data_IF_306344636079
#
_entry.id   IF_306344636079
#
_cell.length_a   1.000
_cell.length_b   1.000
_cell.length_c   1.000
_cell.angle_alpha   90.00
_cell.angle_beta   90.00
_cell.angle_gamma   90.00
#
_symmetry.space_group_name_H-M   'P 1'
#
loop_
_entity.id
_entity.type
_entity.pdbx_description
1 polymer ?
#
# COMPACT_ATOMS: atom_id res chain seq x y z
N UNK A 1 13.13 -31.09 6.49
CA UNK A 1 12.57 -29.51 7.27
C UNK A 1 11.69 -29.22 6.70
N UNK A 2 10.82 -28.71 7.86
CA UNK A 2 9.75 -27.45 7.16
C UNK A 2 10.01 -26.20 8.44
N UNK A 3 10.17 -24.92 7.39
CA UNK A 3 10.09 -23.92 8.25
C UNK A 3 8.84 -23.02 8.85
N UNK A 4 8.63 -22.64 9.65
CA UNK A 4 7.61 -21.38 10.52
C UNK A 4 7.25 -20.41 9.03
N UNK A 5 6.13 -19.72 8.59
CA UNK A 5 5.54 -19.02 7.92
C UNK A 5 6.54 -17.74 8.37
N UNK A 6 6.87 -17.12 7.12
CA UNK A 6 7.85 -16.19 7.44
C UNK A 6 9.68 -16.41 7.28
N UNK A 7 9.79 -17.62 7.08
CA UNK A 7 11.09 -18.21 6.98
C UNK A 7 10.89 -18.86 6.01
N UNK A 8 12.60 -18.51 4.87
CA UNK A 8 13.12 -19.33 3.96
C UNK A 8 13.78 -20.74 4.24
N UNK A 9 13.54 -22.08 4.06
CA UNK A 9 14.64 -23.06 3.94
C UNK A 9 15.99 -22.60 3.28
N UNK A 10 16.98 -22.74 3.85
CA UNK A 10 18.22 -22.73 3.49
C UNK A 10 18.79 -23.67 2.17
N UNK A 11 19.41 -23.88 1.58
CA UNK A 11 20.08 -25.35 0.97
C UNK A 11 20.91 -25.98 1.76
N UNK A 12 21.24 -26.13 2.81
CA UNK A 12 21.40 -27.25 3.70
C UNK A 12 19.86 -28.03 3.97
N UNK A 13 18.92 -27.60 3.77
CA UNK A 13 18.11 -28.16 4.30
C UNK A 13 17.80 -28.18 5.65
N UNK A 14 18.24 -27.76 6.58
CA UNK A 14 18.04 -27.44 8.16
C UNK A 14 18.23 -26.43 8.75
N UNK A 15 18.43 -25.00 7.86
CA UNK A 15 18.28 -23.86 8.40
C UNK A 15 17.33 -23.20 7.57
N UNK A 16 16.33 -22.59 8.57
CA UNK A 16 15.62 -21.57 8.35
C UNK A 16 15.88 -19.96 8.78
N UNK A 17 16.16 -19.15 8.26
CA UNK A 17 16.49 -17.77 7.68
C UNK A 17 15.19 -17.30 7.65
N UNK A 18 15.05 -15.85 8.06
CA UNK A 18 14.03 -15.09 8.16
C UNK A 18 14.28 -14.30 6.35
N UNK A 19 12.49 -14.49 6.04
CA UNK A 19 12.55 -13.78 5.06
C UNK A 19 12.27 -12.12 5.03
N UNK A 20 12.60 -11.24 4.31
CA UNK A 20 12.94 -10.39 4.31
C UNK A 20 11.68 -9.64 3.38
N UNK A 21 10.80 -9.73 3.71
CA UNK A 21 9.59 -9.06 2.99
C UNK A 21 9.36 -7.81 2.29
N UNK A 22 10.47 -6.76 2.97
CA UNK A 22 10.63 -5.45 2.66
C UNK A 22 11.51 -5.13 1.36
N UNK A 23 12.23 -6.34 1.42
CA UNK A 23 13.49 -6.63 0.13
C UNK A 23 12.88 -7.14 -1.15
N UNK A 24 11.97 -7.88 -0.96
CA UNK A 24 11.07 -8.52 -1.73
C UNK A 24 9.40 -8.04 -2.59
N UNK A 25 9.59 -6.72 -2.41
CA UNK A 25 7.95 -6.49 -3.64
C UNK A 25 7.27 -5.24 -2.93
N UNK A 26 7.72 -4.36 -2.35
CA UNK A 26 7.31 -3.55 -1.29
C UNK A 26 5.75 -3.59 -0.84
N UNK A 27 5.37 -4.82 -0.07
CA UNK A 27 4.82 -5.10 1.03
C UNK A 27 3.57 -4.55 1.66
N UNK A 28 4.13 -2.99 1.78
CA UNK A 28 3.94 -2.01 1.84
C UNK A 28 3.30 -0.85 1.13
N UNK A 29 2.56 -0.09 1.42
CA UNK A 29 1.79 1.05 0.64
C UNK A 29 2.85 2.25 0.78
N UNK A 30 3.49 2.06 2.02
CA UNK A 30 4.66 3.49 2.01
C UNK A 30 5.93 2.76 3.20
N UNK A 31 6.00 2.95 4.24
CA UNK A 31 7.28 2.48 4.76
C UNK A 31 7.26 1.33 5.23
N UNK A 32 8.27 0.26 5.02
CA UNK A 32 8.67 -1.33 5.32
C UNK A 32 9.62 -1.33 6.55
N UNK A 33 9.17 -2.17 7.85
CA UNK A 33 10.24 -2.17 8.66
C UNK A 33 10.67 -4.44 8.46
N UNK A 34 11.62 -4.68 8.59
CA UNK A 34 11.83 -5.97 8.24
C UNK A 34 11.73 -6.31 10.23
N UNK A 35 11.43 -7.49 10.37
CA UNK A 35 10.79 -8.05 11.88
C UNK A 35 11.20 -9.70 11.65
N UNK A 36 11.65 -10.19 13.23
CA UNK A 36 11.90 -11.79 12.77
C UNK A 36 10.37 -11.94 12.65
N UNK A 37 10.31 -13.24 11.67
CA UNK A 37 9.34 -13.83 11.34
C UNK A 37 8.44 -13.01 10.57
N UNK A 38 8.33 -11.87 10.27
CA UNK A 38 7.05 -10.93 9.80
C UNK A 38 7.52 -9.40 9.52
N UNK A 39 6.71 -8.72 9.04
CA UNK A 39 7.11 -7.04 9.34
C UNK A 39 6.03 -6.09 9.38
N UNK A 40 6.31 -5.11 9.31
CA UNK A 40 5.32 -3.74 9.98
C UNK A 40 5.70 -3.12 8.85
N UNK A 41 4.16 -2.29 8.28
CA UNK A 41 3.87 -0.81 7.91
C UNK A 41 3.69 -0.02 8.71
N UNK A 42 4.67 1.07 8.53
CA UNK A 42 4.62 2.60 9.09
C UNK A 42 4.21 3.44 7.79
N UNK A 43 3.05 4.45 8.16
CA UNK A 43 2.17 5.58 7.24
C UNK A 43 3.70 6.62 7.90
N UNK A 44 3.72 7.45 6.35
CA UNK A 44 4.57 8.44 7.19
C UNK A 44 4.06 9.78 7.60
N UNK A 45 4.48 10.84 7.88
CA UNK A 45 3.58 11.92 8.58
C UNK A 45 2.60 12.55 7.65
N UNK A 46 1.09 12.87 8.30
CA UNK A 46 0.24 12.84 7.73
C UNK A 46 -0.85 11.96 6.69
N UNK A 47 0.16 10.49 7.21
CA UNK A 47 -0.91 9.58 7.17
C UNK A 47 -1.22 8.45 8.17
N UNK A 48 -2.87 7.06 7.72
CA UNK A 48 -2.65 6.49 9.23
C UNK A 48 -3.15 5.04 8.48
N UNK A 49 -2.42 4.14 9.10
CA UNK A 49 -3.34 3.13 8.71
C UNK A 49 -4.75 2.38 8.64
N UNK A 50 -4.73 2.03 7.02
CA UNK A 50 -6.70 2.09 7.38
C UNK A 50 -6.94 0.16 7.73
N UNK A 51 -7.88 0.40 8.54
CA UNK A 51 -8.44 -0.56 9.00
C UNK A 51 -9.27 -1.77 8.49
N UNK A 52 -9.17 -1.96 7.11
CA UNK A 52 -9.32 -2.71 6.22
C UNK A 52 -8.18 -3.13 5.29
N UNK A 53 -7.16 -2.67 5.42
CA UNK A 53 -5.66 -2.82 4.95
C UNK A 53 -4.23 -2.36 5.94
N UNK A 54 -4.34 -3.28 6.51
CA UNK A 54 -3.04 -3.08 7.52
C UNK A 54 -1.51 -2.52 7.10
N UNK A 55 -1.15 -2.32 5.57
CA UNK A 55 -0.56 -2.62 4.76
C UNK A 55 -0.29 -1.40 3.48
N UNK A 56 -1.87 -0.65 4.14
CA UNK A 56 -2.24 0.39 3.33
C UNK A 56 -2.42 1.71 4.24
N UNK A 57 -1.92 2.89 3.58
CA UNK A 57 -1.84 4.38 4.41
C UNK A 57 -2.75 5.12 3.34
N UNK A 58 -3.72 5.87 4.70
CA UNK A 58 -4.69 6.79 4.43
C UNK A 58 -4.21 8.22 4.54
N UNK A 59 -4.45 9.17 3.85
CA UNK A 59 -4.01 11.03 4.30
C UNK A 59 -5.30 11.15 5.49
N UNK A 60 -4.72 11.90 6.67
CA UNK A 60 -5.27 12.27 7.09
C UNK A 60 -6.21 13.71 6.86
N UNK A 61 -6.21 13.99 5.99
CA UNK A 61 -6.79 15.22 5.35
C UNK A 61 -7.90 14.68 5.05
N UNK A 62 -9.33 15.71 5.46
CA UNK A 62 -10.85 15.66 5.17
C UNK A 62 -11.04 15.83 3.61
N UNK A 63 -9.99 16.60 2.99
CA UNK A 63 -10.25 16.72 1.50
C UNK A 63 -10.18 15.82 0.91
N UNK A 64 -11.40 14.97 0.29
CA UNK A 64 -11.46 14.11 -0.35
C UNK A 64 -10.85 14.22 -1.90
N UNK A 65 -9.88 13.24 -2.29
CA UNK A 65 -9.46 13.20 -3.21
C UNK A 65 -10.38 13.05 -4.67
N UNK A 66 -9.74 13.78 -5.88
CA UNK A 66 -10.61 13.89 -6.79
C UNK A 66 -9.84 13.68 -8.43
N UNK A 67 -9.90 13.27 -9.43
CA UNK A 67 -9.57 12.94 -10.61
C UNK A 67 -9.75 14.03 -11.53
N UNK A 68 -8.82 14.92 -12.19
CA UNK A 68 -9.17 15.29 -13.09
C UNK A 68 -9.02 14.86 -14.45
N UNK A 69 -9.78 14.71 -15.29
CA UNK A 69 -9.16 14.14 -16.97
C UNK A 69 -10.06 14.42 -18.24
N UNK A 70 -9.25 14.93 -19.18
CA UNK A 70 -9.64 15.79 -20.86
C UNK A 70 -9.63 14.60 -21.41
N UNK A 71 -10.74 14.91 -21.66
CA UNK A 71 -11.21 13.98 -23.02
C UNK A 71 -10.99 15.05 -24.02
N UNK A 72 -10.71 14.58 -25.36
CA UNK A 72 -10.57 15.60 -26.22
C UNK A 72 -10.96 17.19 -26.23
N UNK A 73 -12.54 17.24 -26.14
CA UNK A 73 -13.01 19.15 -25.66
C UNK A 73 -13.49 19.17 -24.50
N UNK A 74 -13.15 18.64 -23.37
CA UNK A 74 -13.48 18.77 -22.32
C UNK A 74 -12.58 18.60 -21.41
N UNK A 75 -13.21 19.19 -19.59
CA UNK A 75 -12.15 19.06 -18.82
C UNK A 75 -13.03 18.34 -17.24
N UNK A 76 -13.10 17.10 -16.50
CA UNK A 76 -14.22 16.72 -16.04
C UNK A 76 -13.44 16.63 -14.58
N UNK A 77 -14.32 16.31 -13.51
CA UNK A 77 -13.70 16.39 -11.98
C UNK A 77 -14.66 14.97 -11.59
N UNK A 78 -13.85 13.97 -11.56
CA UNK A 78 -14.80 12.85 -10.79
C UNK A 78 -14.26 12.56 -9.57
N UNK A 79 -15.19 12.29 -8.36
CA UNK A 79 -14.39 11.80 -7.16
C UNK A 79 -13.97 10.23 -6.90
N UNK A 80 -12.73 10.28 -6.28
CA UNK A 80 -12.51 8.39 -6.78
C UNK A 80 -13.76 7.20 -6.01
N UNK A 81 -14.62 7.67 -5.11
CA UNK A 81 -15.89 6.65 -5.43
C UNK A 81 -16.36 6.50 -6.45
N UNK A 82 -16.45 7.47 -7.64
CA UNK A 82 -17.34 7.89 -8.91
C UNK A 82 -18.91 8.07 -8.36
N UNK A 83 -18.99 8.39 -7.44
CA UNK A 83 -20.67 8.70 -7.19
C UNK A 83 -20.55 10.52 -7.59
N UNK A 84 -19.71 11.59 -8.02
CA UNK A 84 -20.01 12.37 -8.51
C UNK A 84 -18.52 12.57 -9.66
N UNK A 85 -19.61 12.98 -11.06
CA UNK A 85 -18.74 13.91 -12.21
C UNK A 85 -19.38 15.26 -12.50
N UNK A 86 -17.90 16.62 -12.45
CA UNK A 86 -18.76 17.69 -13.05
C UNK A 86 -17.65 18.25 -14.08
N UNK A 87 -18.31 18.30 -15.16
CA UNK A 87 -17.85 19.45 -16.03
C UNK A 87 -17.47 20.70 -15.48
N UNK A 88 -15.83 21.06 -15.76
CA UNK A 88 -15.35 22.06 -15.48
C UNK A 88 -14.96 22.75 -16.53
N UNK A 89 -14.89 22.65 -17.81
CA UNK A 89 -14.37 23.13 -19.06
C UNK A 89 -15.04 22.49 -20.34
N UNK A 90 -15.57 23.15 -21.30
CA UNK A 90 -15.70 22.68 -22.75
C UNK A 90 -14.71 23.99 -23.84
#
# INVERSE_FOLDING_TARGET
CKCWPGFLLKDDGKTCVDIDECSSGFPCSQQCINTYGTYKCLCAEGYETQPDNPNGCKSLSDEEPFLILADHHEIRKISTDGSNYTLLKQ
#
